data_IF_355537663133
#
_entry.id   IF_355537663133
#
_cell.length_a   1.000
_cell.length_b   1.000
_cell.length_c   1.000
_cell.angle_alpha   90.00
_cell.angle_beta   90.00
_cell.angle_gamma   90.00
#
_symmetry.space_group_name_H-M   'P 1'
#
loop_
_entity.id
_entity.type
_entity.pdbx_description
1 polymer ?
#
# COMPACT_ATOMS: atom_id res chain seq x y z
N UNK A 1 -14.43 12.12 18.31
CA UNK A 1 -13.20 13.48 17.69
C UNK A 1 -12.76 14.08 18.96
N UNK A 2 -11.53 13.17 19.32
CA UNK A 2 -10.47 13.40 20.02
C UNK A 2 -9.97 15.03 20.22
N UNK A 3 -9.25 15.91 20.90
CA UNK A 3 -9.12 17.21 20.90
C UNK A 3 -8.09 17.45 20.17
N UNK A 4 -7.60 17.49 18.52
CA UNK A 4 -7.05 17.25 18.15
C UNK A 4 -7.18 19.31 17.93
N UNK A 5 -6.13 19.78 18.46
CA UNK A 5 -6.19 21.38 17.78
C UNK A 5 -5.33 21.63 16.78
N UNK A 6 -5.75 22.09 15.34
CA UNK A 6 -4.81 21.95 14.39
C UNK A 6 -4.31 23.47 14.17
N UNK A 7 -2.60 23.27 13.47
CA UNK A 7 -1.44 24.34 14.18
C UNK A 7 -0.92 24.48 12.60
N UNK A 8 -1.39 23.79 11.57
CA UNK A 8 -0.80 23.87 10.44
C UNK A 8 -2.01 24.74 9.72
N UNK A 9 -1.75 25.12 8.01
CA UNK A 9 -3.11 25.84 7.53
C UNK A 9 -3.55 24.27 6.99
N UNK A 10 -2.93 23.66 6.81
CA UNK A 10 -3.76 22.50 6.29
C UNK A 10 -4.54 21.92 6.91
N UNK A 11 -3.74 21.28 8.16
CA UNK A 11 -4.91 21.47 9.01
C UNK A 11 -5.62 21.99 9.54
N UNK A 12 -6.20 23.08 9.71
CA UNK A 12 -7.14 23.81 9.84
C UNK A 12 -8.51 23.54 8.73
N UNK A 13 -7.48 23.57 7.22
CA UNK A 13 -8.50 23.42 6.62
C UNK A 13 -9.33 22.01 6.07
N UNK A 14 -8.75 20.84 6.74
CA UNK A 14 -9.33 19.91 6.84
C UNK A 14 -10.10 19.71 7.72
N UNK A 15 -9.66 20.53 9.45
CA UNK A 15 -10.78 20.48 10.42
C UNK A 15 -12.10 21.43 10.25
N UNK A 16 -11.93 22.46 8.96
CA UNK A 16 -12.81 23.46 8.37
C UNK A 16 -13.34 22.15 7.27
N UNK A 17 -13.27 20.94 6.85
CA UNK A 17 -13.97 19.84 5.80
C UNK A 17 -13.98 20.55 4.67
N UNK A 18 -12.66 21.61 4.12
CA UNK A 18 -12.44 22.23 2.85
C UNK A 18 -11.83 21.13 2.23
N UNK A 19 -11.13 20.19 2.83
CA UNK A 19 -10.12 19.35 2.44
C UNK A 19 -10.84 17.82 2.79
N UNK A 20 -11.23 16.97 2.17
CA UNK A 20 -12.09 15.67 2.66
C UNK A 20 -11.02 14.44 2.19
N UNK A 21 -10.70 14.37 0.93
CA UNK A 21 -9.47 12.83 0.73
C UNK A 21 -8.06 13.60 0.43
N UNK A 22 -7.49 12.65 0.59
CA UNK A 22 -6.08 12.62 0.72
C UNK A 22 -5.29 13.18 -0.28
N UNK A 23 -5.73 12.81 -1.19
CA UNK A 23 -5.20 13.63 -2.64
C UNK A 23 -5.31 14.60 -3.17
N UNK A 24 -6.40 14.90 -2.69
CA UNK A 24 -6.31 16.70 -2.10
C UNK A 24 -5.47 17.26 -1.99
N UNK A 25 -5.81 16.57 -0.06
CA UNK A 25 -4.17 17.71 0.09
C UNK A 25 -3.35 17.26 0.15
N UNK A 26 -2.40 16.14 -0.58
CA UNK A 26 -0.87 16.09 -1.41
C UNK A 26 -1.44 17.23 -2.67
N UNK A 27 -2.19 17.04 -2.90
CA UNK A 27 -2.05 18.45 -4.56
C UNK A 27 -2.44 19.80 -4.37
N UNK A 28 -2.59 19.77 -2.59
CA UNK A 28 -2.64 21.06 -2.43
C UNK A 28 -1.29 21.82 -1.95
N UNK A 29 -0.32 20.73 -2.36
CA UNK A 29 1.33 21.14 -2.39
C UNK A 29 1.59 21.99 -0.84
N UNK A 30 0.91 21.76 0.23
CA UNK A 30 0.74 22.26 1.50
C UNK A 30 2.15 21.20 2.30
N UNK A 31 2.92 21.49 3.10
CA UNK A 31 3.34 20.89 3.89
C UNK A 31 2.57 19.65 5.02
N UNK A 32 2.81 18.70 4.88
CA UNK A 32 1.84 17.62 5.93
C UNK A 32 2.91 17.78 6.94
N UNK A 33 3.00 18.11 8.52
CA UNK A 33 3.43 18.38 8.94
C UNK A 33 3.29 17.69 10.76
N UNK A 34 1.78 17.60 10.86
CA UNK A 34 0.77 17.11 11.83
C UNK A 34 0.16 15.50 11.30
N UNK A 35 0.53 14.52 11.92
CA UNK A 35 0.61 13.23 11.81
C UNK A 35 -0.93 12.63 11.90
N UNK A 36 -1.84 13.61 13.06
CA UNK A 36 -3.18 13.54 12.77
C UNK A 36 -4.35 13.77 11.76
N UNK A 37 -3.40 14.56 11.06
CA UNK A 37 -4.28 14.88 9.21
C UNK A 37 -4.38 13.75 8.69
N UNK A 38 -3.46 12.62 8.75
CA UNK A 38 -3.78 11.61 7.97
C UNK A 38 -4.45 10.54 8.42
N UNK A 39 -4.70 10.58 9.84
CA UNK A 39 -5.48 9.35 11.04
C UNK A 39 -6.79 9.86 10.39
N UNK A 40 -7.37 11.53 10.28
CA UNK A 40 -8.83 11.87 10.04
C UNK A 40 -8.62 11.43 8.36
N UNK A 41 -8.42 11.29 7.33
CA UNK A 41 -8.12 11.68 5.73
C UNK A 41 -8.29 9.57 5.67
N UNK A 42 -7.45 9.03 6.27
CA UNK A 42 -7.01 7.80 6.22
C UNK A 42 -7.25 7.12 7.40
N UNK A 43 -8.80 6.44 7.62
CA UNK A 43 -9.10 5.84 8.80
C UNK A 43 -8.14 4.06 8.84
N UNK A 44 -8.11 3.94 8.13
CA UNK A 44 -8.03 2.33 7.50
C UNK A 44 -6.20 2.36 7.22
N UNK A 45 -5.35 3.09 7.92
CA UNK A 45 -4.01 2.58 7.85
C UNK A 45 -3.59 1.75 8.93
N UNK A 46 -2.84 1.05 7.65
CA UNK A 46 -2.14 -0.42 8.42
C UNK A 46 -0.25 0.10 8.79
N UNK A 47 0.38 -0.64 9.78
CA UNK A 47 1.91 -0.03 9.82
C UNK A 47 2.42 -1.48 9.90
N UNK A 48 3.79 -1.38 9.64
CA UNK A 48 4.46 -2.61 9.09
C UNK A 48 5.61 -2.16 9.50
N UNK A 49 6.25 -2.88 10.92
CA UNK A 49 7.92 -2.85 11.13
C UNK A 49 8.56 -3.20 10.30
N UNK A 50 9.71 -2.57 9.59
CA UNK A 50 10.68 -3.10 8.47
C UNK A 50 11.52 -4.10 8.95
N UNK A 51 12.24 -2.96 9.99
CA UNK A 51 13.84 -3.24 10.29
C UNK A 51 13.30 -2.42 12.15
N UNK A 52 14.36 -2.90 13.09
CA UNK A 52 15.07 -2.33 14.44
C UNK A 52 16.45 -2.89 14.12
N UNK A 53 17.57 -2.14 14.15
CA UNK A 53 18.67 -2.17 14.36
C UNK A 53 19.49 -1.27 15.49
N UNK A 54 19.88 -2.35 16.53
CA UNK A 54 20.94 -1.22 17.08
C UNK A 54 21.93 -0.87 16.66
N UNK A 55 21.87 0.56 17.24
CA UNK A 55 23.45 1.33 17.11
C UNK A 55 24.38 1.87 18.18
N UNK A 56 25.71 1.48 18.30
CA UNK A 56 26.08 1.60 19.62
C UNK A 56 26.73 3.04 19.71
N UNK A 57 27.33 3.83 19.62
CA UNK A 57 28.56 4.71 19.80
C UNK A 57 29.03 4.64 21.28
N UNK A 58 30.86 4.37 20.98
CA UNK A 58 31.49 4.57 21.98
C UNK A 58 31.93 6.10 22.78
N UNK A 59 31.64 6.47 24.09
CA UNK A 59 31.40 7.92 24.36
C UNK A 59 32.78 7.70 25.56
N UNK A 60 33.24 9.02 25.99
CA UNK A 60 34.36 9.12 26.89
C UNK A 60 33.83 8.34 28.32
N UNK A 61 32.64 7.94 28.99
CA UNK A 61 31.82 7.97 29.83
C UNK A 61 31.23 6.65 29.86
N UNK A 62 31.57 5.59 28.40
CA UNK A 62 31.25 4.24 28.27
C UNK A 62 29.80 4.16 26.46
N UNK A 63 29.40 3.37 26.22
CA UNK A 63 28.59 3.37 25.52
C UNK A 63 27.35 3.73 25.33
N UNK A 64 27.00 4.36 24.47
CA UNK A 64 26.03 4.66 24.06
C UNK A 64 24.94 3.87 23.34
N UNK A 65 24.01 3.09 23.48
CA UNK A 65 23.12 2.28 22.27
C UNK A 65 22.10 3.33 22.00
N UNK A 66 21.16 3.18 20.84
CA UNK A 66 19.98 3.43 20.43
C UNK A 66 19.72 2.63 19.41
N UNK A 67 18.07 2.48 19.40
CA UNK A 67 17.92 1.64 18.34
C UNK A 67 17.11 2.76 16.62
N UNK A 68 17.57 2.20 15.99
CA UNK A 68 17.39 2.94 14.74
C UNK A 68 15.65 1.80 13.92
N UNK A 69 14.63 2.13 13.46
CA UNK A 69 14.01 1.37 13.70
C UNK A 69 13.41 2.28 12.27
N UNK A 70 12.87 1.35 11.41
CA UNK A 70 11.99 1.76 9.86
C UNK A 70 10.97 1.28 10.01
N UNK A 71 9.91 1.78 9.42
CA UNK A 71 8.33 1.32 9.15
C UNK A 71 7.96 1.98 8.41
N UNK A 72 6.84 1.14 7.56
CA UNK A 72 6.59 1.49 6.28
C UNK A 72 4.96 1.48 7.07
N UNK A 73 3.72 2.55 6.48
CA UNK A 73 2.57 3.21 6.54
C UNK A 73 1.87 2.98 5.38
N UNK A 74 0.31 2.10 5.22
CA UNK A 74 -0.24 2.34 4.32
C UNK A 74 -1.53 2.12 4.28
N UNK A 75 -2.21 2.27 3.40
CA UNK A 75 -3.73 1.30 2.92
C UNK A 75 -4.25 0.48 2.29
N UNK A 76 -3.11 -0.01 1.97
CA UNK A 76 -3.41 -1.18 0.39
C UNK A 76 -3.95 -0.75 -0.75
N UNK A 77 -4.18 0.62 -0.57
CA UNK A 77 -4.97 1.13 -2.09
C UNK A 77 -4.88 2.48 -2.60
N UNK A 78 -3.14 2.61 -2.41
CA UNK A 78 -2.82 3.53 -3.28
C UNK A 78 -2.22 4.63 -2.48
N UNK A 79 -1.81 4.56 -0.85
CA UNK A 79 -1.22 5.35 -0.65
C UNK A 79 -0.10 4.61 0.32
N UNK A 80 1.19 5.39 0.45
CA UNK A 80 2.75 4.41 1.38
C UNK A 80 3.08 5.98 1.68
N UNK A 81 3.44 5.35 2.96
CA UNK A 81 4.85 6.28 3.38
C UNK A 81 5.80 5.66 4.32
N UNK A 82 6.81 5.83 4.10
CA UNK A 82 8.23 5.48 4.99
C UNK A 82 8.71 6.11 5.97
N UNK A 83 8.74 5.72 7.22
CA UNK A 83 9.64 6.21 8.07
C UNK A 83 10.23 5.91 8.84
N UNK A 84 11.35 6.13 9.40
CA UNK A 84 12.76 6.19 10.02
C UNK A 84 12.72 7.21 11.53
N UNK A 85 13.31 6.29 12.38
CA UNK A 85 13.64 7.12 13.74
C UNK A 85 14.62 6.46 14.73
N UNK A 86 15.25 7.39 15.47
CA UNK A 86 16.49 6.87 15.77
C UNK A 86 15.99 7.29 17.53
N UNK A 87 16.12 6.03 18.25
CA UNK A 87 15.27 6.59 19.89
C UNK A 87 16.72 6.03 21.09
N UNK A 88 16.32 6.32 22.14
CA UNK A 88 16.46 5.32 23.16
C UNK A 88 16.30 4.00 23.51
N UNK A 89 14.46 3.57 23.40
CA UNK A 89 13.78 3.05 23.82
C UNK A 89 13.20 2.50 22.60
N UNK A 90 12.86 1.42 22.48
CA UNK A 90 12.27 0.61 21.05
C UNK A 90 11.02 1.09 20.76
N UNK A 91 9.92 0.95 21.90
CA UNK A 91 8.37 0.92 21.78
C UNK A 91 8.32 2.54 21.49
N UNK A 92 8.75 3.70 22.08
CA UNK A 92 8.47 4.82 22.16
C UNK A 92 8.83 5.78 20.38
N UNK A 93 9.95 4.80 20.28
CA UNK A 93 10.76 4.48 18.60
C UNK A 93 9.75 4.23 17.36
N UNK A 94 9.33 3.59 17.98
CA UNK A 94 8.44 3.03 16.70
C UNK A 94 6.85 4.05 16.22
N UNK A 95 6.45 4.59 17.44
CA UNK A 95 5.42 5.00 17.89
C UNK A 95 6.10 6.94 16.97
N UNK A 96 6.83 7.51 17.15
CA UNK A 96 7.66 8.06 16.24
C UNK A 96 7.93 7.80 15.14
N UNK A 97 9.08 6.62 14.74
CA UNK A 97 8.77 6.04 13.24
C UNK A 97 7.07 6.14 12.26
N UNK A 98 6.31 5.76 13.08
CA UNK A 98 4.95 5.75 12.35
C UNK A 98 4.43 7.17 11.94
N UNK A 99 4.47 8.07 13.14
CA UNK A 99 4.41 9.56 12.75
C UNK A 99 5.11 10.16 11.59
N UNK A 100 6.41 10.00 11.42
CA UNK A 100 7.17 10.48 10.63
C UNK A 100 6.82 9.36 9.59
N UNK A 101 6.53 8.16 8.81
CA UNK A 101 6.23 7.21 7.85
C UNK A 101 4.83 8.46 7.40
N UNK A 102 3.77 8.66 8.46
CA UNK A 102 2.44 9.28 8.11
C UNK A 102 3.25 10.87 7.62
N UNK A 103 3.62 11.40 8.21
CA UNK A 103 4.23 12.66 7.47
C UNK A 103 4.88 12.64 5.77
N UNK A 104 5.49 11.31 5.75
CA UNK A 104 5.99 11.05 4.56
C UNK A 104 4.87 10.47 3.20
N UNK A 105 3.87 10.15 4.00
CA UNK A 105 2.87 9.23 2.69
C UNK A 105 2.93 10.07 1.32
N UNK A 106 3.06 8.91 0.34
CA UNK A 106 3.10 9.64 -1.23
C UNK A 106 1.71 8.70 -2.42
N UNK A 107 1.06 9.47 -2.62
CA UNK A 107 0.47 8.62 -3.20
C UNK A 107 0.84 7.74 -5.08
N UNK A 108 0.84 6.32 -4.69
CA UNK A 108 0.91 5.58 -5.99
C UNK A 108 0.23 5.55 -7.41
N UNK A 109 0.56 5.47 -8.33
CA UNK A 109 -0.20 5.54 -9.68
C UNK A 109 0.13 3.81 -9.64
N UNK A 110 -1.54 3.03 -9.90
CA UNK A 110 -1.87 1.65 -10.09
C UNK A 110 -2.09 1.87 -11.44
N UNK A 111 -1.88 0.41 -12.21
CA UNK A 111 -2.81 0.18 -14.11
C UNK A 111 -1.77 -1.19 -13.97
N UNK A 112 -2.22 -1.83 -14.98
CA UNK A 112 -2.02 -3.03 -16.22
C UNK A 112 -0.76 -2.85 -17.05
N UNK A 113 0.25 -1.90 -16.91
CA UNK A 113 1.21 -1.85 -17.78
C UNK A 113 2.02 -3.33 -18.30
N UNK A 114 1.81 -4.56 -18.13
CA UNK A 114 2.17 -6.13 -18.52
C UNK A 114 1.46 -5.62 -20.16
N UNK A 115 2.66 -5.97 -20.83
CA UNK A 115 2.12 -6.75 -22.45
C UNK A 115 1.36 -8.03 -22.37
N UNK A 116 1.76 -8.77 -21.66
CA UNK A 116 0.96 -10.13 -21.10
C UNK A 116 -0.72 -10.03 -20.83
N UNK A 117 -0.53 -8.71 -20.08
CA UNK A 117 -2.29 -9.17 -19.56
C UNK A 117 -3.11 -8.53 -20.16
N UNK A 118 -4.27 -8.89 -20.70
CA UNK A 118 -5.95 -8.15 -20.91
C UNK A 118 -6.45 -7.54 -19.85
N UNK A 119 -6.47 -8.21 -18.34
CA UNK A 119 -7.27 -8.09 -17.35
C UNK A 119 -8.20 -6.53 -17.46
N UNK A 120 -7.24 -5.28 -17.83
CA UNK A 120 -8.25 -4.07 -18.02
C UNK A 120 -8.34 -3.25 -15.69
N UNK A 121 -7.68 -4.34 -15.00
CA UNK A 121 -7.54 -3.97 -13.86
C UNK A 121 -6.34 -3.38 -13.02
N UNK A 122 -6.51 -2.68 -12.21
CA UNK A 122 -5.17 -1.59 -11.82
C UNK A 122 -3.90 -2.58 -10.89
N UNK A 123 -4.11 -3.94 -10.79
CA UNK A 123 -3.37 -4.67 -9.80
C UNK A 123 -2.10 -4.61 -9.89
N UNK A 124 -1.02 -3.75 -10.73
CA UNK A 124 -0.01 -3.82 -11.06
C UNK A 124 0.60 -2.80 -11.19
N UNK A 125 1.93 -2.13 -11.73
CA UNK A 125 2.30 -1.10 -11.82
C UNK A 125 1.75 -0.62 -13.58
N UNK A 126 1.90 0.62 -13.82
CA UNK A 126 1.72 0.82 -15.33
C UNK A 126 3.09 1.07 -16.51
N UNK A 127 4.04 1.31 -15.72
CA UNK A 127 5.18 1.30 -16.12
C UNK A 127 6.31 0.74 -15.44
N UNK A 128 7.75 0.88 -15.98
CA UNK A 128 8.52 0.11 -15.55
C UNK A 128 9.17 1.70 -14.55
N UNK A 129 9.67 1.33 -13.44
CA UNK A 129 10.16 2.24 -12.24
C UNK A 129 11.76 1.83 -11.88
N UNK A 130 12.28 2.96 -11.98
CA UNK A 130 13.97 2.65 -11.09
C UNK A 130 13.50 3.76 -9.41
N UNK A 131 14.19 3.07 -8.37
CA UNK A 131 14.11 3.76 -7.38
C UNK A 131 15.95 3.27 -6.77
N UNK A 132 16.29 4.79 -6.59
CA UNK A 132 17.93 4.59 -5.61
C UNK A 132 18.11 5.55 -4.90
N UNK A 133 18.69 4.13 -3.75
CA UNK A 133 18.86 4.85 -2.41
C UNK A 133 20.14 4.67 -2.17
N UNK A 134 21.52 5.55 -2.29
CA UNK A 134 23.01 5.25 -1.76
C UNK A 134 23.29 4.36 -3.03
N UNK A 135 24.14 3.01 -2.87
CA UNK A 135 24.24 2.27 -3.72
C UNK A 135 23.07 1.42 -3.97
N UNK A 136 22.33 1.31 -3.42
CA UNK A 136 21.03 0.23 -3.65
C UNK A 136 20.10 0.77 -4.88
N UNK A 137 19.68 -0.28 -5.49
CA UNK A 137 18.79 0.32 -7.01
C UNK A 137 18.34 -0.96 -6.91
N UNK A 138 16.38 -0.15 -7.09
CA UNK A 138 15.24 -1.34 -6.98
C UNK A 138 14.63 -1.02 -8.58
N UNK A 139 14.67 -1.83 -9.52
CA UNK A 139 14.36 -1.69 -10.80
C UNK A 139 12.64 -2.53 -10.47
N UNK A 140 11.34 -1.97 -10.43
CA UNK A 140 10.49 -2.47 -10.80
C UNK A 140 9.52 -2.26 -11.99
N UNK A 141 8.97 -3.47 -12.60
CA UNK A 141 8.60 -3.57 -14.01
C UNK A 141 6.50 -4.51 -13.61
N UNK A 142 5.42 -4.13 -14.47
CA UNK A 142 4.51 -4.50 -14.34
C UNK A 142 4.62 -5.90 -14.60
N UNK A 143 4.13 -6.48 -13.88
CA UNK A 143 3.61 -8.27 -14.11
C UNK A 143 2.16 -8.51 -14.31
N UNK A 144 1.66 -9.51 -15.19
CA UNK A 144 0.85 -10.02 -15.82
C UNK A 144 -0.14 -10.55 -14.03
N UNK A 145 -1.23 -10.34 -14.34
CA UNK A 145 -2.28 -11.10 -12.84
C UNK A 145 -2.24 -12.84 -12.50
N UNK A 146 -1.62 -13.00 -11.62
CA UNK A 146 -1.15 -13.95 -10.68
C UNK A 146 -0.03 -14.50 -10.27
N UNK A 147 1.03 -13.34 -10.61
CA UNK A 147 2.33 -13.85 -10.84
C UNK A 147 2.61 -13.44 -9.11
N UNK A 148 2.17 -12.25 -8.86
CA UNK A 148 2.11 -12.42 -7.23
C UNK A 148 3.53 -10.88 -7.37
N UNK A 149 3.94 -11.20 -6.30
CA UNK A 149 4.92 -9.66 -5.94
C UNK A 149 6.52 -10.85 -6.26
N UNK A 150 7.25 -10.87 -7.33
CA UNK A 150 8.34 -11.53 -7.10
C UNK A 150 9.89 -10.45 -7.01
N UNK A 151 9.88 -9.95 -5.91
CA UNK A 151 10.56 -8.98 -5.08
C UNK A 151 11.41 -9.31 -3.94
N UNK A 152 12.54 -8.80 -3.19
CA UNK A 152 13.03 -8.82 -1.98
C UNK A 152 11.79 -8.84 -0.94
N UNK A 153 11.93 -9.77 0.32
CA UNK A 153 11.19 -9.81 1.25
C UNK A 153 10.32 -8.04 1.70
N UNK A 154 11.30 -6.99 1.50
CA UNK A 154 11.08 -5.87 2.67
C UNK A 154 10.68 -5.29 1.06
N UNK A 155 11.01 -4.58 0.02
CA UNK A 155 10.66 -4.86 -0.72
C UNK A 155 8.61 -5.04 -1.05
N UNK A 156 8.58 -6.29 -0.73
CA UNK A 156 7.09 -6.58 -0.88
C UNK A 156 6.05 -6.08 0.08
N UNK A 157 6.67 -6.33 1.55
CA UNK A 157 6.12 -5.77 2.46
C UNK A 157 5.24 -4.01 1.60
N UNK A 158 6.70 -3.32 1.13
CA UNK A 158 6.43 -1.74 0.92
C UNK A 158 5.16 -1.99 0.15
N UNK A 159 5.19 -3.07 -1.38
CA UNK A 159 4.74 -2.89 -2.72
C UNK A 159 3.36 -3.37 -1.99
N UNK A 160 3.11 -4.59 -1.27
CA UNK A 160 2.15 -4.63 -0.38
C UNK A 160 1.00 -3.53 0.07
N UNK A 161 1.48 -2.61 1.17
CA UNK A 161 0.82 -1.45 1.85
C UNK A 161 0.60 -0.28 0.89
N UNK A 162 1.36 -0.27 -0.24
CA UNK A 162 0.60 0.22 -1.76
C UNK A 162 -0.20 -0.13 -2.01
N UNK A 163 -0.79 -1.53 -2.03
CA UNK A 163 -1.94 -2.02 -2.80
C UNK A 163 -1.50 -2.60 -3.97
N UNK A 164 -0.25 -3.01 -4.36
CA UNK A 164 0.73 -3.49 -5.91
C UNK A 164 0.19 -5.17 -5.34
N UNK A 165 -0.44 -6.07 -6.29
CA UNK A 165 -0.79 -7.23 -5.85
C UNK A 165 0.22 -8.15 -6.66
N UNK A 166 0.94 -7.62 -8.12
CA UNK A 166 1.60 -8.60 -8.84
C UNK A 166 2.98 -7.16 -9.29
N UNK A 167 3.94 -7.87 -9.26
CA UNK A 167 5.33 -6.71 -9.57
C UNK A 167 6.67 -7.58 -9.75
N UNK A 168 7.37 -7.37 -10.63
CA UNK A 168 8.42 -8.06 -11.21
C UNK A 168 9.51 -7.01 -10.37
N UNK A 169 10.54 -7.56 -9.49
CA UNK A 169 11.15 -6.46 -9.28
C UNK A 169 13.10 -7.16 -9.50
N UNK A 170 13.70 -6.29 -9.85
CA UNK A 170 15.52 -6.61 -9.65
C UNK A 170 15.67 -5.16 -9.25
N UNK A 171 17.14 -6.07 -7.98
CA UNK A 171 17.54 -5.19 -7.08
C UNK A 171 19.10 -5.43 -7.84
N UNK A 172 19.78 -4.12 -7.50
CA UNK A 172 21.49 -4.06 -7.95
C UNK A 172 21.91 -3.72 -6.69
N UNK A 173 23.33 -3.09 -6.81
CA UNK A 173 24.34 -3.12 -5.54
C UNK A 173 24.07 -3.62 -4.37
N UNK A 174 24.29 -3.06 -3.28
CA UNK A 174 24.45 -3.03 -1.64
C UNK A 174 22.77 -3.91 -1.17
N UNK A 175 21.93 -4.65 -1.67
CA UNK A 175 20.80 -4.89 -1.27
C UNK A 175 20.53 -5.25 0.21
N UNK A 176 21.53 -6.04 1.05
CA UNK A 176 21.63 -6.38 1.96
C UNK A 176 20.96 -5.14 3.24
N UNK A 177 21.53 -4.33 2.77
CA UNK A 177 21.22 -3.18 3.68
C UNK A 177 19.81 -2.74 3.78
N UNK A 178 19.17 -3.56 4.72
CA UNK A 178 17.42 -3.00 5.03
C UNK A 178 16.99 -1.68 4.55
N UNK A 179 16.94 -0.96 5.13
CA UNK A 179 16.80 0.40 5.30
C UNK A 179 17.09 1.47 3.99
N UNK A 180 18.27 0.86 3.24
CA UNK A 180 18.30 1.94 2.00
C UNK A 180 17.39 1.00 1.13
N UNK A 181 17.23 -0.33 1.03
CA UNK A 181 16.33 -1.11 0.34
C UNK A 181 14.97 -0.67 0.38
N UNK A 182 14.67 -0.62 1.62
CA UNK A 182 12.90 -0.10 1.65
C UNK A 182 13.18 1.67 1.27
N UNK A 183 14.10 2.51 1.33
CA UNK A 183 13.79 3.77 0.80
C UNK A 183 14.14 3.73 -0.74
N UNK A 184 14.78 2.76 -1.57
CA UNK A 184 14.95 2.65 -2.85
C UNK A 184 13.65 1.88 -3.46
N UNK A 185 12.73 1.16 -2.76
CA UNK A 185 11.79 0.53 -3.19
C UNK A 185 10.56 1.95 -2.95
N UNK A 186 10.68 2.81 -2.06
CA UNK A 186 9.86 3.68 -1.99
C UNK A 186 10.30 4.82 -2.94
N UNK A 187 11.34 5.37 -3.18
CA UNK A 187 11.44 6.18 -4.16
C UNK A 187 11.16 5.66 -5.55
N UNK A 188 11.35 4.23 -5.86
CA UNK A 188 10.51 3.59 -7.55
C UNK A 188 9.18 3.88 -7.03
N UNK A 189 8.01 3.83 -6.21
CA UNK A 189 6.75 4.19 -5.89
C UNK A 189 6.38 6.00 -6.03
N UNK A 190 7.56 6.76 -5.96
CA UNK A 190 7.31 7.78 -5.71
C UNK A 190 7.45 8.60 -7.36
N UNK A 191 8.36 7.76 -8.05
CA UNK A 191 8.40 8.48 -9.92
C UNK A 191 7.44 8.12 -10.56
N UNK A 192 6.17 7.04 -9.76
CA UNK A 192 5.11 6.84 -10.62
C UNK A 192 4.03 7.91 -10.39
N UNK A 193 4.28 8.96 -9.45
CA UNK A 193 3.07 9.82 -9.66
C UNK A 193 3.69 11.15 -10.47
N UNK A 194 5.21 10.94 -10.76
CA UNK A 194 5.90 12.18 -11.47
C UNK A 194 6.01 12.15 -13.22
N UNK A 195 5.90 11.01 -13.27
CA UNK A 195 5.15 10.71 -14.68
C UNK A 195 3.81 11.40 -15.29
N UNK A 196 3.61 12.13 -16.34
CA UNK A 196 2.89 12.59 -16.84
C UNK A 196 1.94 11.46 -17.42
N UNK A 197 1.02 10.85 -17.73
CA UNK A 197 0.39 10.46 -18.88
C UNK A 197 -0.61 11.03 -18.83
N UNK A 198 -1.01 10.51 -20.76
CA UNK A 198 -1.89 11.39 -21.51
C UNK A 198 -3.35 10.09 -21.16
N UNK A 199 -4.93 11.06 -21.35
CA UNK A 199 -5.84 10.23 -21.25
C UNK A 199 -5.78 9.05 -21.83
N UNK A 200 -5.62 9.05 -22.78
CA UNK A 200 -5.11 7.53 -24.07
C UNK A 200 -4.27 6.94 -23.47
N UNK A 201 -3.32 6.80 -22.56
CA UNK A 201 -2.77 6.16 -22.15
C UNK A 201 -3.59 5.41 -20.44
N UNK A 202 -4.08 6.61 -19.89
CA UNK A 202 -4.83 6.17 -19.08
C UNK A 202 -5.84 5.55 -19.20
N UNK A 203 -6.88 5.33 -20.10
CA UNK A 203 -7.46 4.66 -20.33
C UNK A 203 -7.43 3.05 -21.21
N UNK A 204 -6.17 2.93 -21.59
CA UNK A 204 -5.61 1.78 -22.21
C UNK A 204 -4.73 0.72 -20.99
N UNK A 205 -4.32 1.53 -20.01
CA UNK A 205 -3.86 1.28 -19.14
C UNK A 205 -4.29 1.02 -17.54
N UNK A 206 -5.65 1.56 -17.74
CA UNK A 206 -6.40 1.59 -16.67
C UNK A 206 -5.32 2.15 -14.78
N UNK A 207 -4.87 3.34 -15.26
CA UNK A 207 -4.12 4.13 -14.90
C UNK A 207 -5.41 4.91 -13.59
N UNK A 208 -5.01 4.54 -12.34
CA UNK A 208 -5.59 5.28 -10.88
C UNK A 208 -4.81 5.50 -10.32
N UNK A 209 -5.09 7.01 -9.80
CA UNK A 209 -4.25 7.51 -8.87
C UNK A 209 -5.33 7.38 -7.49
N UNK A 210 -4.46 7.58 -6.50
CA UNK A 210 -5.31 7.09 -5.22
C UNK A 210 -6.38 5.97 -4.59
N UNK A 211 -6.94 5.94 -4.05
CA UNK A 211 -7.88 4.90 -3.69
C UNK A 211 -8.85 4.95 -4.38
N UNK A 212 -9.21 3.49 -4.61
CA UNK A 212 -10.25 2.37 -6.16
C UNK A 212 -11.38 2.26 -5.32
N UNK A 213 -11.05 1.97 -3.93
CA UNK A 213 -12.13 1.20 -2.79
C UNK A 213 -12.33 -0.33 -3.38
N UNK A 214 -10.99 -1.13 -3.79
CA UNK A 214 -10.98 -2.39 -3.93
C UNK A 214 -9.56 -2.85 -3.17
N UNK A 215 -9.87 -3.93 -2.48
CA UNK A 215 -9.32 -4.56 -1.84
C UNK A 215 -9.25 -5.58 -2.28
N UNK A 216 -7.85 -5.36 -3.29
CA UNK A 216 -7.47 -6.42 -3.74
C UNK A 216 -6.48 -7.66 -2.91
N UNK A 217 -7.08 -8.52 -2.34
CA UNK A 217 -6.41 -9.73 -1.60
C UNK A 217 -5.15 -10.38 -2.37
N UNK A 218 -4.24 -10.63 -1.98
CA UNK A 218 -3.67 -11.12 -2.60
C UNK A 218 -3.83 -13.07 -3.27
N UNK A 219 -3.92 -13.15 -4.28
CA UNK A 219 -4.34 -14.35 -4.96
C UNK A 219 -4.42 -15.98 -4.13
N UNK A 220 -4.30 -15.90 -3.23
CA UNK A 220 -4.17 -17.24 -2.17
C UNK A 220 -5.83 -17.21 -0.89
N UNK A 221 -6.26 -15.67 -1.02
CA UNK A 221 -7.13 -15.50 0.30
C UNK A 221 -9.03 -15.97 -0.81
N UNK A 222 -8.72 -15.20 -1.95
CA UNK A 222 -9.62 -14.90 -2.87
C UNK A 222 -10.07 -16.41 -3.36
N UNK A 223 -9.46 -17.75 -3.20
CA UNK A 223 -10.03 -18.93 -3.63
C UNK A 223 -10.78 -19.18 -2.27
N UNK A 224 -10.64 -19.24 -1.07
CA UNK A 224 -11.70 -19.63 -0.05
C UNK A 224 -13.06 -19.26 0.04
N UNK A 225 -12.81 -17.51 -0.31
CA UNK A 225 -14.15 -17.57 0.04
C UNK A 225 -14.98 -17.19 -1.76
N UNK A 226 -14.19 -17.94 -2.62
CA UNK A 226 -15.48 -18.40 -3.72
C UNK A 226 -15.45 -19.54 -3.37
N UNK A 227 -14.80 -20.45 -2.61
CA UNK A 227 -15.36 -21.99 -2.10
C UNK A 227 -16.54 -21.81 -1.52
N UNK A 228 -16.69 -20.72 -0.04
CA UNK A 228 -17.59 -20.49 0.32
C UNK A 228 -19.10 -20.14 -0.35
N UNK A 229 -18.99 -19.12 -1.00
CA UNK A 229 -19.87 -18.56 -1.92
C UNK A 229 -20.80 -20.10 -3.07
N UNK A 230 -19.93 -20.78 -3.53
CA UNK A 230 -20.33 -22.07 -4.47
C UNK A 230 -20.93 -22.69 -3.25
N UNK A 231 -20.46 -23.10 -1.69
CA UNK A 231 -21.77 -23.88 -1.53
C UNK A 231 -22.64 -23.41 -0.91
N UNK A 232 -22.84 -21.96 -0.71
CA UNK A 232 -24.03 -21.67 -0.25
C UNK A 232 -24.79 -21.49 -1.52
N UNK A 233 -24.67 -21.86 -2.74
CA UNK A 233 -25.13 -21.31 -3.78
C UNK A 233 -25.98 -22.85 -4.24
N UNK A 234 -24.58 -23.64 -3.77
CA UNK A 234 -25.43 -25.58 -3.62
C UNK A 234 -26.50 -25.83 -2.74
N UNK A 235 -26.59 -25.14 -1.65
CA UNK A 235 -27.05 -25.36 -0.68
C UNK A 235 -28.71 -24.78 -0.55
N UNK A 236 -28.67 -24.06 -1.17
CA UNK A 236 -29.92 -23.05 -1.83
C UNK A 236 -30.74 -24.15 -2.94
N UNK A 237 -30.09 -24.67 -3.96
CA UNK A 237 -30.50 -25.62 -4.79
C UNK A 237 -31.03 -26.96 -4.37
N UNK A 238 -31.07 -27.48 -3.23
CA UNK A 238 -31.65 -28.77 -3.17
C UNK A 238 -32.82 -28.44 -2.29
N UNK A 239 -32.73 -27.09 -1.76
CA UNK A 239 -34.31 -26.94 -1.00
C UNK A 239 -35.23 -26.55 -2.72
N UNK A 240 -35.44 -27.06 -3.95
CA UNK A 240 -36.54 -26.86 -4.81
C UNK A 240 -37.10 -28.29 -5.36
N UNK A 241 -37.92 -28.67 -4.78
CA UNK A 241 -39.00 -29.33 -5.13
C UNK A 241 -39.21 -29.89 -6.45
N UNK A 242 -38.88 -31.25 -7.03
CA UNK A 242 -38.48 -31.44 -8.34
C UNK A 242 -40.26 -32.11 -8.73
N UNK A 243 -40.00 -31.27 -10.24
CA UNK A 243 -41.21 -30.69 -10.91
C UNK A 243 -42.20 -32.43 -11.02
N UNK A 244 -41.73 -33.26 -10.94
CA UNK A 244 -42.15 -35.10 -11.24
C UNK A 244 -43.51 -34.61 -9.56
N UNK A 245 -43.67 -34.52 -9.05
CA UNK A 245 -44.96 -34.87 -8.27
C UNK A 245 -46.87 -34.08 -8.17
N UNK A 246 -46.37 -33.18 -9.47
CA UNK A 246 -47.63 -32.19 -9.93
C UNK A 246 -48.48 -33.20 -10.71
N UNK A 247 -48.32 -34.05 -11.07
CA UNK A 247 -48.96 -35.08 -12.35
C UNK A 247 -50.08 -36.19 -11.91
N UNK A 248 -50.04 -36.11 -10.14
CA UNK A 248 -50.91 -37.40 -10.24
C UNK A 248 -51.44 -37.30 -9.26
N UNK A 249 -52.46 -36.29 -9.62
CA UNK A 249 -53.87 -35.43 -8.51
C UNK A 249 -54.87 -35.03 -9.43
N UNK A 250 -55.46 -35.90 -10.21
CA UNK A 250 -56.56 -35.38 -11.00
C UNK A 250 -57.64 -36.48 -11.77
N UNK A 251 -58.40 -37.44 -10.89
CA UNK A 251 -59.14 -38.31 -11.67
C UNK A 251 -59.92 -39.02 -10.32
N UNK A 252 -60.72 -38.56 -10.18
CA UNK A 252 -62.43 -38.79 -10.10
C UNK A 252 -63.32 -37.85 -9.37
#
# INVERSE_FOLDING_TARGET
MSGWNPKTRLGKLVAEGKITTMSDALASRLPLREPEIVDILLPELTDEVLDVNMVQRMTDSGRRVKFAITVVVGNHDGFVGIGRFKGKEVGPSIRKAIDVAKMNIVEVKRGCGSWECGCQTPHSLPFEVIGKTGSVVVTLRPAPRGTGLAVGGIAKSVLQMAGIVDAWGMTGGHSKTTTNFSLAAFDALKQTMLVKVTDEQRDRLKIVAGPVGIHMTPAGEGAAMMEEASKEEDSTREDIPSTKEISRGGGD
#
